data_IF_498665785017
#
_entry.id   IF_498665785017
#
_cell.length_a   1.000
_cell.length_b   1.000
_cell.length_c   1.000
_cell.angle_alpha   90.00
_cell.angle_beta   90.00
_cell.angle_gamma   90.00
#
_symmetry.space_group_name_H-M   'P 1'
#
loop_
_entity.id
_entity.type
_entity.pdbx_description
1 polymer ?
#
# COMPACT_ATOMS: atom_id res chain seq x y z
N UNK A 1 -17.99 26.00 44.45
CA UNK A 1 -18.43 26.85 43.32
C UNK A 1 -17.48 27.32 42.48
N UNK A 2 -16.16 28.49 42.99
CA UNK A 2 -15.13 28.88 42.52
C UNK A 2 -14.62 27.63 41.18
N UNK A 3 -14.24 26.62 41.95
CA UNK A 3 -13.28 25.47 41.61
C UNK A 3 -13.92 24.75 40.10
N UNK A 4 -15.11 24.79 40.56
CA UNK A 4 -15.79 23.88 39.73
C UNK A 4 -16.04 24.72 38.14
N UNK A 5 -16.12 26.49 38.17
CA UNK A 5 -15.67 27.21 37.10
C UNK A 5 -14.14 27.41 36.69
N UNK A 6 -13.18 27.30 37.44
CA UNK A 6 -11.68 26.98 36.86
C UNK A 6 -11.69 26.12 36.23
N UNK A 7 -12.24 25.14 36.24
CA UNK A 7 -11.76 23.64 35.96
C UNK A 7 -12.41 23.59 34.08
N UNK A 8 -14.02 24.45 34.33
CA UNK A 8 -14.56 24.28 32.81
C UNK A 8 -14.16 25.49 32.41
N UNK A 9 -13.36 26.22 32.57
CA UNK A 9 -12.77 27.47 31.98
C UNK A 9 -11.49 26.67 31.17
N UNK A 10 -10.87 26.05 31.85
CA UNK A 10 -9.46 25.34 31.77
C UNK A 10 -9.83 24.14 30.26
N UNK A 11 -10.46 23.62 30.50
CA UNK A 11 -11.40 22.23 29.92
C UNK A 11 -11.87 22.99 28.78
N UNK A 12 -12.63 24.39 28.90
CA UNK A 12 -12.55 24.87 27.62
C UNK A 12 -11.37 25.30 26.39
N UNK A 13 -10.90 25.95 27.39
CA UNK A 13 -9.21 26.57 26.66
C UNK A 13 -8.75 25.26 26.27
N UNK A 14 -8.61 24.40 26.54
CA UNK A 14 -7.87 22.79 26.06
C UNK A 14 -8.32 22.52 24.83
N UNK A 15 -9.65 22.81 24.97
CA UNK A 15 -10.72 21.78 23.91
C UNK A 15 -10.76 23.05 22.58
N UNK A 16 -10.50 24.13 23.05
CA UNK A 16 -10.39 25.17 21.91
C UNK A 16 -9.20 25.20 21.44
N UNK A 17 -8.15 24.86 21.91
CA UNK A 17 -6.44 24.54 21.66
C UNK A 17 -6.82 23.85 20.59
N UNK A 18 -7.10 22.45 21.39
CA UNK A 18 -6.88 21.12 20.59
C UNK A 18 -7.98 21.29 18.94
N UNK A 19 -9.05 21.33 18.96
CA UNK A 19 -9.72 22.17 17.88
C UNK A 19 -8.89 23.01 16.95
N UNK A 20 -8.18 24.07 17.35
CA UNK A 20 -7.11 24.60 16.28
C UNK A 20 -6.19 23.94 16.01
N UNK A 21 -5.62 23.08 16.92
CA UNK A 21 -4.54 22.32 16.19
C UNK A 21 -4.99 21.08 15.02
N UNK A 22 -6.31 20.87 15.27
CA UNK A 22 -7.04 19.88 14.24
C UNK A 22 -7.29 20.87 13.24
N UNK A 23 -7.52 21.70 12.74
CA UNK A 23 -7.80 22.89 11.53
C UNK A 23 -6.33 22.68 11.04
N UNK A 24 -5.78 23.12 12.02
CA UNK A 24 -4.44 23.72 10.94
C UNK A 24 -3.52 22.56 10.44
N UNK A 25 -3.40 21.56 11.31
CA UNK A 25 -2.84 20.12 10.93
C UNK A 25 -2.97 19.59 9.75
N UNK A 26 -4.58 18.52 10.38
CA UNK A 26 -5.41 17.82 9.93
C UNK A 26 -5.70 18.45 8.16
N UNK A 27 -5.65 17.62 6.72
CA UNK A 27 -5.26 17.85 5.74
C UNK A 27 -6.99 17.14 5.78
N UNK A 28 -7.63 17.16 4.09
CA UNK A 28 -8.52 16.75 3.88
C UNK A 28 -8.53 14.99 3.57
N UNK A 29 -7.56 14.44 3.48
CA UNK A 29 -7.34 12.90 3.44
C UNK A 29 -7.83 12.52 4.71
N UNK A 30 -7.21 12.97 5.96
CA UNK A 30 -7.56 12.84 7.14
C UNK A 30 -8.92 12.76 7.53
N UNK A 31 -9.38 14.09 7.18
CA UNK A 31 -11.10 14.29 7.49
C UNK A 31 -11.58 12.81 6.83
N UNK A 32 -11.50 12.94 5.58
CA UNK A 32 -12.53 11.65 5.01
C UNK A 32 -11.82 10.49 5.07
N UNK A 33 -11.07 9.89 5.66
CA UNK A 33 -10.27 8.44 5.35
C UNK A 33 -10.12 8.28 7.11
N UNK A 34 -9.69 9.57 8.00
CA UNK A 34 -9.61 8.85 9.18
C UNK A 34 -10.09 9.70 10.45
N UNK A 35 -11.45 10.48 10.53
CA UNK A 35 -12.76 11.16 11.03
C UNK A 35 -12.78 10.35 12.58
N UNK A 36 -13.37 9.48 12.12
CA UNK A 36 -13.13 8.81 13.57
C UNK A 36 -12.27 8.74 14.80
N UNK A 37 -10.84 8.21 13.89
CA UNK A 37 -9.89 8.54 15.35
C UNK A 37 -9.49 9.87 15.48
N UNK A 38 -9.81 10.77 14.31
CA UNK A 38 -9.39 11.99 15.03
C UNK A 38 -10.43 12.95 16.05
N UNK A 39 -12.03 12.46 15.81
CA UNK A 39 -13.27 12.65 16.78
C UNK A 39 -12.68 11.96 18.12
N UNK A 40 -12.46 10.40 17.93
CA UNK A 40 -12.07 9.80 19.64
C UNK A 40 -10.56 10.64 20.28
N UNK A 41 -9.56 11.14 19.09
CA UNK A 41 -8.18 11.45 19.80
C UNK A 41 -8.88 12.95 20.37
N UNK A 42 -9.55 13.55 20.03
CA UNK A 42 -10.04 14.97 20.40
C UNK A 42 -10.86 15.36 21.98
N UNK A 43 -12.01 13.49 21.51
CA UNK A 43 -12.42 14.12 23.12
C UNK A 43 -12.11 12.99 24.22
N UNK A 44 -10.61 12.22 23.79
CA UNK A 44 -10.32 11.91 24.81
C UNK A 44 -8.90 13.00 25.44
N UNK A 45 -8.27 13.56 24.43
CA UNK A 45 -7.92 14.60 24.78
C UNK A 45 -8.25 15.54 25.64
N UNK A 46 -9.69 16.14 25.11
CA UNK A 46 -10.67 17.15 26.30
C UNK A 46 -11.17 16.47 27.15
N UNK A 47 -11.42 14.96 27.32
CA UNK A 47 -11.94 14.36 28.89
C UNK A 47 -10.58 14.30 29.66
N UNK A 48 -9.27 13.63 29.08
CA UNK A 48 -8.26 12.93 29.90
C UNK A 48 -6.81 14.66 30.20
N UNK A 49 -7.63 15.90 29.62
CA UNK A 49 -6.17 16.79 29.65
C UNK A 49 -5.37 16.68 30.65
N UNK A 50 -6.08 16.56 32.16
CA UNK A 50 -5.26 16.93 33.66
C UNK A 50 -4.40 15.75 33.70
N UNK A 51 -4.66 14.72 33.18
CA UNK A 51 -4.13 13.43 33.18
C UNK A 51 -3.03 13.27 32.29
N UNK A 52 -2.88 13.61 31.18
CA UNK A 52 -1.90 14.18 30.26
C UNK A 52 -1.00 15.24 30.69
N UNK A 53 -1.51 16.43 30.82
CA UNK A 53 -0.49 17.53 31.14
C UNK A 53 0.59 16.88 32.66
N UNK A 54 0.13 15.88 33.60
CA UNK A 54 0.98 15.71 34.96
C UNK A 54 2.10 13.96 33.92
N UNK A 55 1.47 13.42 33.46
CA UNK A 55 2.36 12.13 32.43
C UNK A 55 2.90 12.54 31.66
N UNK A 56 2.64 13.35 30.76
CA UNK A 56 3.08 13.49 29.17
C UNK A 56 3.01 15.38 28.54
N UNK A 57 3.07 16.38 29.63
CA UNK A 57 2.65 17.92 28.90
C UNK A 57 2.33 18.06 27.27
N UNK A 58 3.73 17.57 26.52
CA UNK A 58 3.93 17.46 25.40
C UNK A 58 3.09 16.88 24.56
N UNK A 59 2.49 15.82 24.86
CA UNK A 59 1.07 15.08 23.98
C UNK A 59 0.00 16.13 23.85
N UNK A 60 -0.18 17.49 24.58
CA UNK A 60 -1.24 18.25 24.72
C UNK A 60 -0.75 19.26 23.45
N UNK A 61 0.15 20.22 23.95
CA UNK A 61 0.86 21.13 22.83
C UNK A 61 1.01 20.79 21.56
N UNK A 62 1.75 19.72 21.36
CA UNK A 62 2.39 18.94 19.82
C UNK A 62 0.63 18.20 18.94
N UNK A 63 -0.01 18.58 19.91
CA UNK A 63 -1.10 17.41 19.41
C UNK A 63 -0.83 16.11 19.28
N UNK A 64 -0.16 15.73 19.43
CA UNK A 64 0.23 14.15 19.14
C UNK A 64 -0.62 12.89 18.99
N UNK A 65 -1.83 13.21 20.34
CA UNK A 65 -2.96 12.58 20.71
C UNK A 65 -3.98 12.29 19.14
N UNK A 66 -3.93 13.25 18.34
CA UNK A 66 -4.67 13.75 17.62
C UNK A 66 -4.10 13.22 15.90
N UNK A 67 -2.73 13.50 16.24
CA UNK A 67 -1.59 13.03 15.29
C UNK A 67 -0.86 11.52 15.33
N UNK A 68 -1.66 11.00 16.19
CA UNK A 68 -0.95 9.52 16.39
C UNK A 68 -1.47 8.21 15.53
N UNK A 69 -2.35 8.74 14.87
CA UNK A 69 -2.60 7.67 13.78
C UNK A 69 -1.89 7.95 12.34
N UNK A 70 -0.69 9.04 12.19
CA UNK A 70 0.69 9.11 11.52
C UNK A 70 1.52 8.44 11.80
N UNK A 71 1.61 7.19 12.95
CA UNK A 71 2.69 6.14 13.35
C UNK A 71 2.38 5.02 12.77
N UNK A 72 3.42 4.64 11.95
CA UNK A 72 2.86 3.43 11.61
C UNK A 72 3.03 1.85 12.46
N UNK A 73 3.22 2.68 13.60
CA UNK A 73 2.80 1.46 14.57
C UNK A 73 1.66 1.85 15.52
N UNK A 74 0.86 2.53 14.81
CA UNK A 74 -0.80 2.66 15.71
C UNK A 74 -1.64 1.50 15.33
N UNK A 75 -2.14 1.14 16.14
CA UNK A 75 -3.20 -0.07 15.96
C UNK A 75 -4.47 0.76 14.92
N UNK A 76 -4.71 1.98 14.35
CA UNK A 76 -5.25 2.19 13.66
C UNK A 76 -5.09 1.66 11.66
N UNK A 77 -6.13 1.02 11.56
CA UNK A 77 -6.39 0.59 9.83
C UNK A 77 -6.44 2.26 9.28
N UNK A 78 -7.16 2.80 9.55
CA UNK A 78 -7.20 4.41 8.94
C UNK A 78 -6.25 5.11 8.67
N UNK A 79 -5.29 5.20 9.74
CA UNK A 79 -4.12 5.95 9.42
C UNK A 79 -3.17 5.89 8.17
N UNK A 80 -2.79 4.37 8.15
CA UNK A 80 -1.97 3.78 7.37
C UNK A 80 -2.70 4.22 5.69
N UNK A 81 -4.27 4.30 5.02
CA UNK A 81 -5.15 4.19 4.55
C UNK A 81 -4.98 5.91 4.44
N UNK A 82 -4.94 6.82 4.76
CA UNK A 82 -4.87 8.09 4.60
C UNK A 82 -3.70 9.07 4.09
N UNK A 83 -2.34 8.06 4.67
CA UNK A 83 -0.97 8.53 4.23
C UNK A 83 -1.13 7.91 2.73
N UNK A 84 -1.24 6.56 2.83
CA UNK A 84 -1.14 6.06 1.37
C UNK A 84 -1.97 6.51 0.32
N UNK A 85 -3.33 7.21 0.28
CA UNK A 85 -4.30 8.25 -0.58
C UNK A 85 -3.46 9.14 -0.96
N UNK A 86 -2.75 9.96 0.14
CA UNK A 86 -2.69 11.22 0.14
C UNK A 86 -1.02 11.03 -1.02
N UNK A 87 -0.26 10.08 -0.50
CA UNK A 87 0.87 9.26 -1.55
C UNK A 87 0.18 9.22 -2.99
N UNK A 88 -0.56 8.45 -3.16
CA UNK A 88 -1.24 7.93 -4.49
C UNK A 88 -1.27 9.07 -5.35
N UNK A 89 -2.30 10.14 -4.85
CA UNK A 89 -2.76 11.52 -5.27
C UNK A 89 -1.51 12.71 -5.74
N UNK A 90 -0.12 12.41 -4.86
CA UNK A 90 0.73 12.70 -5.39
C UNK A 90 1.23 12.72 -6.51
N UNK A 91 1.49 10.69 -6.98
CA UNK A 91 1.88 10.20 -8.20
C UNK A 91 0.78 11.09 -9.29
N UNK A 92 -0.67 11.00 -9.03
CA UNK A 92 -1.38 11.06 -10.05
C UNK A 92 -1.09 12.91 -10.74
N UNK A 93 -0.57 13.71 -9.44
CA UNK A 93 -0.28 15.01 -9.78
C UNK A 93 0.82 15.35 -10.05
N UNK A 94 2.05 14.58 -9.60
CA UNK A 94 3.01 14.98 -9.94
C UNK A 94 4.15 13.46 -10.06
N UNK A 95 3.50 12.49 -11.29
CA UNK A 95 4.33 11.19 -11.23
C UNK A 95 5.84 11.16 -11.64
N UNK A 96 6.63 10.15 -10.68
CA UNK A 96 8.00 10.08 -10.61
C UNK A 96 7.82 9.73 -12.14
N UNK A 97 9.34 9.76 -12.58
CA UNK A 97 9.95 9.63 -13.81
C UNK A 97 9.72 7.54 -13.73
N UNK A 98 9.39 7.26 -15.02
CA UNK A 98 9.58 6.17 -15.66
C UNK A 98 10.25 5.73 -16.48
N UNK A 99 11.26 4.60 -16.59
CA UNK A 99 11.61 4.30 -17.07
C UNK A 99 11.20 3.75 -18.53
N UNK A 100 12.03 3.56 -19.28
CA UNK A 100 11.67 2.31 -20.57
C UNK A 100 11.27 0.97 -19.81
N UNK A 101 11.85 0.94 -18.74
CA UNK A 101 11.57 -0.79 -18.27
C UNK A 101 11.06 -0.39 -17.05
N UNK A 102 9.80 -1.16 -16.43
CA UNK A 102 9.72 -1.31 -14.87
C UNK A 102 10.04 -2.17 -14.03
N UNK A 103 10.76 -2.11 -12.85
CA UNK A 103 10.78 -3.44 -11.70
C UNK A 103 9.40 -3.72 -10.78
N UNK A 104 9.02 -5.14 -10.74
CA UNK A 104 8.26 -5.00 -9.61
C UNK A 104 8.87 -6.36 -8.99
N UNK A 105 9.05 -6.09 -7.14
CA UNK A 105 9.53 -7.22 -6.06
C UNK A 105 8.29 -7.78 -6.33
N UNK A 106 8.27 -9.25 -6.28
CA UNK A 106 7.30 -9.84 -5.69
C UNK A 106 7.34 -10.83 -4.24
N UNK A 107 6.53 -10.67 -3.49
CA UNK A 107 6.47 -11.79 -1.69
C UNK A 107 6.99 -13.09 -2.40
N UNK A 108 8.01 -13.89 -2.60
CA UNK A 108 7.63 -15.03 -3.27
C UNK A 108 7.38 -15.87 -1.83
N UNK A 109 6.70 -16.99 -2.10
CA UNK A 109 5.94 -17.75 -0.76
C UNK A 109 7.03 -19.00 -1.10
N UNK A 110 8.49 -18.73 -1.73
CA UNK A 110 8.98 -19.83 -1.98
C UNK A 110 10.52 -19.84 -0.14
N UNK A 111 11.01 -21.36 -0.57
CA UNK A 111 11.89 -21.48 0.41
C UNK A 111 13.21 -20.41 0.92
N UNK A 112 12.82 -19.65 -0.08
CA UNK A 112 13.52 -18.00 0.38
C UNK A 112 12.46 -17.02 0.50
N UNK A 113 12.80 -16.19 1.43
CA UNK A 113 12.11 -15.20 2.07
C UNK A 113 13.19 -13.72 1.22
N UNK A 114 13.65 -14.16 -0.39
CA UNK A 114 14.00 -13.28 -0.49
C UNK A 114 12.55 -12.69 -1.77
N UNK A 115 12.55 -11.38 -2.12
CA UNK A 115 11.59 -11.10 -3.04
C UNK A 115 12.38 -11.12 -4.90
N UNK A 116 11.41 -11.81 -5.48
CA UNK A 116 11.65 -12.20 -6.69
C UNK A 116 11.63 -11.13 -7.64
N UNK A 117 12.41 -10.14 -8.42
CA UNK A 117 12.35 -9.70 -9.29
C UNK A 117 11.82 -9.64 -10.79
N UNK A 118 11.28 -8.78 -10.88
CA UNK A 118 10.52 -9.10 -12.56
C UNK A 118 10.72 -8.00 -13.37
N UNK A 119 11.03 -7.37 -14.80
CA UNK A 119 11.14 -6.50 -14.99
C UNK A 119 10.14 -6.39 -16.33
N UNK A 120 8.84 -5.36 -17.01
CA UNK A 120 8.64 -5.26 -17.46
C UNK A 120 8.80 -4.69 -18.45
N UNK A 121 8.52 -4.22 -19.91
CA UNK A 121 8.86 -3.57 -20.89
C UNK A 121 7.64 -1.77 -20.83
N UNK A 122 7.80 -1.03 -20.12
CA UNK A 122 6.88 0.15 -20.01
C UNK A 122 5.49 0.13 -21.51
N UNK A 123 5.96 -0.46 -22.23
CA UNK A 123 5.69 0.11 -23.50
C UNK A 123 4.26 -1.60 -23.40
N UNK A 124 4.83 -2.60 -23.14
CA UNK A 124 4.17 -3.71 -23.03
C UNK A 124 3.10 -3.55 -22.14
N UNK A 125 3.37 -3.24 -21.10
CA UNK A 125 2.03 -2.93 -19.98
C UNK A 125 0.79 -2.39 -20.45
N UNK A 126 1.21 -0.86 -21.20
CA UNK A 126 0.21 -0.03 -21.79
C UNK A 126 -0.08 -0.64 -22.59
N UNK A 127 0.47 -1.57 -23.39
CA UNK A 127 -0.23 -2.19 -24.67
C UNK A 127 -1.26 -3.03 -24.26
N UNK A 128 -1.04 -4.05 -23.49
CA UNK A 128 -1.47 -4.99 -23.16
C UNK A 128 -2.67 -4.63 -22.20
N UNK A 129 -3.15 -3.53 -21.38
CA UNK A 129 -3.82 -2.91 -20.64
C UNK A 129 -4.76 -1.70 -21.03
N UNK A 130 -4.24 -1.72 -22.60
CA UNK A 130 -4.97 -0.54 -23.63
C UNK A 130 -6.98 -0.83 -23.62
N UNK A 131 -7.29 -0.48 -23.21
CA UNK A 131 -9.05 -0.84 -23.65
C UNK A 131 -9.61 -1.74 -22.14
N UNK A 132 -9.19 -1.98 -21.66
CA UNK A 132 -9.21 -2.93 -20.58
C UNK A 132 -9.36 -2.33 -19.51
N UNK A 133 -10.18 -2.57 -18.38
CA UNK A 133 -10.27 -2.11 -16.89
C UNK A 133 -8.93 -2.77 -16.21
N UNK A 134 -8.60 -2.05 -15.23
CA UNK A 134 -7.05 -2.57 -14.90
C UNK A 134 -7.28 -3.09 -13.33
N UNK A 135 -7.20 -4.36 -13.04
CA UNK A 135 -7.15 -5.39 -12.04
C UNK A 135 -6.72 -4.37 -10.76
N UNK A 136 -6.91 -3.41 -10.14
CA UNK A 136 -6.94 -2.67 -9.19
C UNK A 136 -7.75 -2.12 -8.93
N UNK A 137 -8.14 -2.26 -7.03
CA UNK A 137 -9.32 -2.24 -6.26
C UNK A 137 -9.88 -1.08 -6.31
N UNK A 138 -8.42 -0.04 -6.41
CA UNK A 138 -8.68 1.42 -6.26
C UNK A 138 -8.78 2.15 -7.79
N UNK A 139 -9.60 2.95 -8.06
CA UNK A 139 -9.67 3.86 -9.38
C UNK A 139 -8.52 5.18 -9.00
N UNK A 140 -7.77 5.31 -8.22
CA UNK A 140 -7.31 6.24 -7.55
C UNK A 140 -5.97 5.79 -7.96
N UNK A 141 -5.41 4.50 -7.78
CA UNK A 141 -4.26 4.04 -7.95
C UNK A 141 -4.21 3.20 -9.43
N UNK A 142 -5.70 3.03 -10.27
CA UNK A 142 -5.46 3.11 -11.39
C UNK A 142 -5.16 4.25 -12.66
N UNK A 143 -5.38 5.64 -12.27
CA UNK A 143 -4.61 6.76 -12.06
C UNK A 143 -3.58 6.35 -12.23
N UNK A 144 -2.58 6.61 -10.38
CA UNK A 144 -1.59 6.96 -10.25
C UNK A 144 -0.69 6.18 -11.56
N UNK A 145 -1.06 5.00 -11.77
CA UNK A 145 -0.29 4.04 -12.56
C UNK A 145 -0.15 3.96 -13.67
N UNK A 146 -1.18 4.83 -14.42
CA UNK A 146 -1.86 5.34 -16.00
C UNK A 146 -0.67 6.42 -15.91
N UNK A 147 -0.48 7.59 -14.79
CA UNK A 147 0.27 8.75 -15.07
C UNK A 147 1.60 8.06 -14.82
N UNK A 148 2.01 7.49 -14.02
CA UNK A 148 3.27 6.94 -14.05
C UNK A 148 3.87 6.29 -15.17
N UNK A 149 2.75 5.40 -15.94
CA UNK A 149 3.30 4.90 -17.67
C UNK A 149 3.40 5.65 -18.56
N UNK A 150 2.58 6.11 -18.42
CA UNK A 150 2.80 7.85 -19.42
C UNK A 150 4.08 8.69 -19.02
N UNK A 151 4.19 8.87 -18.25
CA UNK A 151 5.85 9.95 -17.89
C UNK A 151 6.88 8.99 -17.80
N UNK A 152 6.87 8.47 -19.52
CA UNK A 152 7.87 7.70 -19.35
C UNK A 152 9.11 8.03 -20.39
N UNK A 153 10.48 8.17 -19.73
CA UNK A 153 11.40 8.76 -20.47
C UNK A 153 12.39 7.43 -21.05
N UNK A 154 12.63 7.76 -22.67
CA UNK A 154 13.23 6.72 -23.23
C UNK A 154 14.76 6.97 -22.65
N UNK A 155 14.88 8.40 -22.48
CA UNK A 155 16.77 7.74 -21.78
C UNK A 155 16.89 7.69 -20.81
N UNK A 156 16.29 7.13 -19.69
CA UNK A 156 16.39 6.09 -18.97
C UNK A 156 16.81 4.42 -19.30
N UNK A 157 18.18 4.59 -19.27
CA UNK A 157 18.36 2.92 -19.73
C UNK A 157 17.96 2.29 -18.67
N UNK A 158 17.98 2.48 -17.26
CA UNK A 158 17.94 1.53 -16.18
C UNK A 158 16.61 1.16 -15.43
N UNK A 159 16.38 -0.12 -15.31
CA UNK A 159 14.53 -0.14 -14.83
C UNK A 159 13.68 0.05 -13.88
N UNK A 160 12.94 1.23 -13.54
CA UNK A 160 12.58 2.30 -12.90
C UNK A 160 11.44 1.48 -11.50
N UNK A 161 11.81 0.90 -10.36
CA UNK A 161 10.28 0.08 -9.90
C UNK A 161 9.30 1.28 -9.75
N UNK A 162 8.16 0.09 -9.90
CA UNK A 162 7.21 0.81 -9.31
C UNK A 162 7.04 1.57 -8.18
N UNK A 163 6.14 2.36 -7.87
CA UNK A 163 5.71 2.86 -6.77
C UNK A 163 5.28 1.86 -5.43
N UNK A 164 5.74 1.84 -4.33
CA UNK A 164 5.16 0.58 -3.15
C UNK A 164 3.67 1.29 -3.05
N UNK A 165 3.02 2.29 -3.18
CA UNK A 165 1.62 2.78 -2.82
C UNK A 165 0.54 2.09 -3.46
N UNK A 166 1.54 1.60 -5.06
CA UNK A 166 0.48 0.76 -6.02
C UNK A 166 0.34 -0.54 -6.11
N UNK A 167 -0.74 -0.88 -5.65
CA UNK A 167 -0.62 -2.95 -5.59
C UNK A 167 -0.46 -3.57 -6.83
N UNK A 168 0.36 -3.01 -7.26
CA UNK A 168 1.18 -4.38 -8.70
C UNK A 168 0.97 -5.61 -8.82
N UNK A 169 0.90 -6.16 -7.57
CA UNK A 169 0.65 -7.70 -7.81
C UNK A 169 -0.45 -8.06 -8.69
N UNK A 170 -1.53 -7.94 -9.04
CA UNK A 170 -2.49 -8.18 -9.92
C UNK A 170 -2.32 -8.20 -11.32
N UNK A 171 -1.84 -6.97 -11.34
CA UNK A 171 -1.35 -6.31 -12.44
C UNK A 171 -0.06 -7.30 -13.28
N UNK A 172 0.96 -7.57 -12.70
CA UNK A 172 2.03 -8.45 -12.68
C UNK A 172 1.55 -9.56 -13.06
N UNK A 173 0.85 -10.29 -12.06
CA UNK A 173 0.30 -11.87 -12.22
C UNK A 173 -0.41 -11.79 -13.59
N UNK A 174 -0.90 -10.55 -14.13
CA UNK A 174 -2.04 -10.99 -15.88
C UNK A 174 -0.55 -10.96 -17.05
N UNK A 175 0.49 -10.01 -16.62
CA UNK A 175 1.30 -9.84 -17.70
C UNK A 175 2.01 -10.97 -17.30
N UNK A 176 2.46 -11.62 -16.44
CA UNK A 176 2.82 -13.03 -16.43
C UNK A 176 2.38 -13.77 -17.01
N UNK A 177 1.07 -14.16 -16.56
CA UNK A 177 0.26 -15.56 -17.45
C UNK A 177 0.17 -15.37 -19.38
N UNK A 178 0.66 -13.88 -19.59
CA UNK A 178 0.38 -13.33 -20.57
C UNK A 178 1.88 -13.71 -21.55
N UNK A 179 2.76 -13.63 -20.67
CA UNK A 179 3.76 -14.18 -21.13
C UNK A 179 4.40 -12.67 -21.46
N UNK A 180 3.79 -11.80 -21.15
CA UNK A 180 4.76 -10.41 -20.80
C UNK A 180 5.68 -10.31 -19.80
N UNK A 181 7.13 -9.76 -19.86
CA UNK A 181 8.19 -9.54 -18.30
C UNK A 181 9.09 -10.83 -19.00
N UNK A 182 10.10 -10.38 -17.91
CA UNK A 182 11.07 -11.36 -17.38
C UNK A 182 11.55 -11.27 -15.96
N UNK A 183 11.77 -12.72 -15.64
CA UNK A 183 11.50 -13.02 -13.93
C UNK A 183 13.04 -13.38 -13.68
N UNK A 184 13.53 -12.81 -13.12
CA UNK A 184 15.11 -13.26 -12.28
C UNK A 184 15.07 -14.76 -11.29
N UNK A 185 15.42 -16.01 -11.98
CA UNK A 185 15.41 -16.82 -11.03
C UNK A 185 16.51 -16.64 -10.23
N UNK A 186 16.24 -16.76 -9.02
CA UNK A 186 17.23 -16.64 -7.51
C UNK A 186 18.43 -17.48 -7.55
N UNK A 187 18.11 -18.82 -7.98
CA UNK A 187 19.04 -20.31 -8.24
C UNK A 187 20.11 -19.61 -9.38
N UNK A 188 19.79 -19.24 -10.46
CA UNK A 188 20.70 -19.29 -11.96
C UNK A 188 21.20 -18.00 -11.94
N UNK A 189 20.83 -17.02 -11.06
CA UNK A 189 20.59 -15.35 -10.80
C UNK A 189 20.79 -15.07 -12.33
N UNK A 190 20.22 -15.38 -13.39
CA UNK A 190 19.12 -14.85 -14.67
C UNK A 190 18.09 -15.01 -14.60
N UNK A 191 17.97 -13.49 -15.80
CA UNK A 191 16.30 -13.05 -16.16
C UNK A 191 15.73 -14.17 -17.23
N UNK A 192 14.82 -15.09 -17.24
CA UNK A 192 14.23 -15.20 -18.27
C UNK A 192 13.00 -14.86 -18.98
N UNK A 193 12.81 -14.83 -20.01
CA UNK A 193 11.11 -14.32 -20.53
C UNK A 193 10.21 -15.24 -20.17
N UNK A 194 9.15 -14.47 -19.93
CA UNK A 194 8.11 -15.53 -18.94
C UNK A 194 7.50 -16.37 -19.94
N UNK A 195 7.54 -16.16 -20.98
CA UNK A 195 7.29 -17.82 -22.13
C UNK A 195 7.89 -18.77 -21.89
N UNK A 196 9.09 -18.91 -21.89
CA UNK A 196 10.40 -19.69 -21.35
C UNK A 196 10.04 -20.55 -20.38
N UNK A 197 9.25 -20.25 -19.01
CA UNK A 197 9.05 -20.53 -17.44
C UNK A 197 7.78 -21.43 -17.97
N UNK A 198 8.70 -22.66 -17.40
CA UNK A 198 6.75 -23.87 -17.68
C UNK A 198 6.36 -23.42 -16.14
N UNK A 199 4.84 -23.32 -16.16
CA UNK A 199 3.97 -23.16 -15.05
C UNK A 199 3.63 -24.56 -14.69
N UNK A 200 3.68 -24.88 -13.63
CA UNK A 200 2.97 -25.56 -12.74
C UNK A 200 1.87 -25.22 -11.99
N UNK A 201 0.54 -25.69 -12.05
CA UNK A 201 -0.33 -25.27 -11.50
C UNK A 201 -0.97 -26.84 -10.58
N UNK A 202 -0.32 -26.94 -9.68
CA UNK A 202 -0.86 -28.26 -8.76
C UNK A 202 -1.83 -28.50 -8.48
N UNK A 203 -2.72 -29.67 -8.59
CA UNK A 203 -3.94 -30.26 -8.80
C UNK A 203 -4.94 -29.20 -6.94
N UNK A 204 -6.03 -28.69 -7.30
CA UNK A 204 -6.67 -27.24 -6.40
C UNK A 204 -6.90 -28.26 -4.77
N UNK A 205 -6.42 -27.95 -4.21
CA UNK A 205 -6.58 -28.46 -2.33
C UNK A 205 -7.52 -27.31 -2.09
N UNK A 206 -8.49 -27.49 -0.71
CA UNK A 206 -9.34 -26.69 0.05
C UNK A 206 -7.69 -26.12 0.92
N UNK A 207 -8.21 -24.89 0.90
CA UNK A 207 -7.04 -23.71 1.08
C UNK A 207 -6.21 -22.76 0.66
N UNK A 208 -5.13 -22.85 0.53
CA UNK A 208 -3.84 -21.77 -0.60
C UNK A 208 -3.45 -22.74 -1.60
N UNK A 209 -3.61 -21.86 -2.62
CA UNK A 209 -3.52 -22.98 -3.96
C UNK A 209 -2.06 -21.94 -4.56
N UNK A 210 -1.37 -22.14 -4.81
CA UNK A 210 0.32 -21.26 -5.49
C UNK A 210 0.22 -21.67 -7.26
N UNK A 211 0.47 -20.15 -8.00
CA UNK A 211 0.77 -20.80 -9.19
C UNK A 211 2.49 -20.49 -8.70
N UNK A 212 3.24 -21.70 -9.28
CA UNK A 212 4.50 -22.37 -9.41
C UNK A 212 5.16 -21.85 -11.01
N UNK A 213 6.02 -20.65 -11.48
CA UNK A 213 6.76 -21.03 -12.36
C UNK A 213 8.58 -21.36 -12.02
N UNK A 214 8.58 -22.45 -13.30
CA UNK A 214 10.53 -22.75 -12.99
C UNK A 214 10.87 -22.83 -14.02
N UNK A 215 12.05 -21.87 -14.36
CA UNK A 215 13.16 -21.71 -15.30
C UNK A 215 13.46 -22.87 -15.94
N UNK A 216 13.75 -22.74 -17.22
CA UNK A 216 14.24 -24.14 -18.10
C UNK A 216 15.64 -24.87 -17.52
N UNK A 217 16.25 -24.32 -16.44
CA UNK A 217 16.99 -26.01 -15.48
C UNK A 217 16.20 -26.20 -14.01
N UNK A 218 14.73 -26.46 -14.59
CA UNK A 218 13.80 -26.83 -13.36
C UNK A 218 13.93 -26.03 -11.88
N UNK A 219 14.59 -25.11 -11.70
CA UNK A 219 14.54 -23.91 -10.32
C UNK A 219 13.60 -23.44 -10.13
N UNK A 220 12.29 -23.40 -9.55
CA UNK A 220 11.37 -22.39 -8.61
C UNK A 220 12.03 -20.87 -8.79
N UNK A 221 11.37 -20.28 -9.98
CA UNK A 221 11.89 -19.14 -10.34
C UNK A 221 11.00 -17.96 -9.92
N UNK A 222 9.97 -18.63 -9.09
CA UNK A 222 8.64 -17.47 -8.45
C UNK A 222 7.41 -18.23 -8.52
N UNK A 223 6.73 -18.33 -7.28
CA UNK A 223 5.49 -18.47 -6.79
C UNK A 223 4.62 -17.75 -6.31
N UNK A 224 3.55 -17.53 -6.43
CA UNK A 224 2.49 -16.77 -5.86
C UNK A 224 1.61 -17.47 -5.84
N UNK A 225 0.80 -16.63 -5.11
CA UNK A 225 -0.68 -16.60 -4.52
C UNK A 225 -1.36 -16.88 -5.65
N UNK A 226 -2.34 -18.00 -5.87
CA UNK A 226 -3.88 -18.19 -7.16
C UNK A 226 -4.91 -18.09 -6.81
N UNK A 227 -5.23 -18.97 -5.95
CA UNK A 227 -6.60 -18.71 -5.53
C UNK A 227 -6.67 -19.62 -3.86
N UNK A 228 -7.75 -19.45 -2.90
CA UNK A 228 -7.99 -19.46 -1.73
C UNK A 228 -9.22 -20.24 -1.74
N UNK A 229 -9.20 -21.57 -1.53
CA UNK A 229 -10.47 -22.40 -1.74
C UNK A 229 -11.59 -22.73 -0.46
N UNK A 230 -12.47 -21.84 -0.25
CA UNK A 230 -12.52 -22.29 1.35
C UNK A 230 -14.18 -23.06 1.11
N UNK A 231 -13.27 -23.71 2.07
CA UNK A 231 -14.25 -25.52 2.40
C UNK A 231 -15.89 -24.71 3.21
N UNK A 232 -17.04 -25.30 2.69
CA UNK A 232 -17.87 -24.75 3.29
C UNK A 232 -18.40 -26.65 4.42
N UNK A 233 -18.05 -26.66 5.08
CA UNK A 233 -19.20 -27.72 6.02
C UNK A 233 -20.10 -27.86 6.57
N UNK A 234 -21.65 -27.96 5.45
CA UNK A 234 -22.57 -27.72 5.46
C UNK A 234 -22.97 -29.64 6.48
N UNK A 235 -22.93 -29.03 8.25
CA UNK A 235 -23.21 -29.54 8.78
C UNK A 235 -24.59 -30.40 9.02
N UNK A 236 -24.96 -31.61 8.23
CA UNK A 236 -26.30 -32.48 8.03
C UNK A 236 -26.67 -32.57 9.49
#
# INVERSE_FOLDING_TARGET
MANLWIYLALTLTTGLWLGLVMWQKLDAFDWRYRSDDVWLGFCLGVLLWPLWLIVRPTFIFRGAILLAGDNPKSMSTGGNLAARRRQTHQIIKKPPLCGARVTYKFHDFGPSDDPVEVVFEAADIEGFFKGKELPLYWKDEQEAIIAFIKNRDMTLSDATPVPDVIDFEQMASELIDAGIGKICCVTCKMFYDTHQLTRDMSSLTPGWNFAEYRCPSDHLALRREHMHIHYRFDHG
#
